data_IF_676257012708
#
_entry.id   IF_676257012708
#
_cell.length_a   1.000
_cell.length_b   1.000
_cell.length_c   1.000
_cell.angle_alpha   90.00
_cell.angle_beta   90.00
_cell.angle_gamma   90.00
#
_symmetry.space_group_name_H-M   'P 1'
#
loop_
_entity.id
_entity.type
_entity.pdbx_description
1 polymer ?
#
# COMPACT_ATOMS: atom_id res chain seq x y z
N UNK A 1 -34.80 34.05 28.24
CA UNK A 1 -33.63 33.53 28.10
C UNK A 1 -33.49 31.99 28.40
N UNK A 2 -33.09 31.29 27.64
CA UNK A 2 -32.33 30.01 27.92
C UNK A 2 -31.29 29.68 26.99
N UNK A 3 -29.71 29.16 27.53
CA UNK A 3 -29.20 28.68 27.08
C UNK A 3 -28.90 27.77 26.14
N UNK A 4 -27.71 27.21 25.22
CA UNK A 4 -27.71 26.56 24.10
C UNK A 4 -27.23 25.35 24.37
N UNK A 5 -28.03 24.14 23.96
CA UNK A 5 -27.83 22.77 23.46
C UNK A 5 -26.80 22.75 22.44
N UNK A 6 -25.26 23.04 23.21
CA UNK A 6 -24.21 22.42 22.31
C UNK A 6 -24.18 21.39 21.28
N UNK A 7 -23.27 21.29 20.33
CA UNK A 7 -23.76 20.59 19.55
C UNK A 7 -23.41 18.82 19.80
N UNK A 8 -24.40 18.02 18.94
CA UNK A 8 -24.50 16.79 18.68
C UNK A 8 -23.11 15.99 18.06
N UNK A 9 -21.76 16.10 18.83
CA UNK A 9 -20.08 15.47 18.62
C UNK A 9 -20.39 13.97 18.37
N UNK A 10 -21.45 13.42 17.63
CA UNK A 10 -21.34 12.49 17.35
C UNK A 10 -19.89 11.54 17.12
N UNK A 11 -19.13 11.37 17.11
CA UNK A 11 -18.17 9.69 16.97
C UNK A 11 -17.84 9.51 16.17
N UNK A 12 -17.24 10.04 15.19
CA UNK A 12 -16.55 9.87 14.02
C UNK A 12 -15.17 9.13 14.18
N UNK A 13 -14.91 8.42 15.17
CA UNK A 13 -13.77 7.93 15.57
C UNK A 13 -13.22 6.51 16.22
N UNK A 14 -14.52 5.70 15.95
CA UNK A 14 -14.78 4.58 16.41
C UNK A 14 -15.09 3.46 15.49
N UNK A 15 -14.28 3.32 14.74
CA UNK A 15 -14.62 2.39 13.23
C UNK A 15 -13.13 1.67 12.78
N UNK A 16 -11.95 2.14 13.29
CA UNK A 16 -10.78 1.97 12.21
C UNK A 16 -9.79 1.28 13.21
N UNK A 17 -10.35 0.01 14.01
CA UNK A 17 -9.30 -1.18 14.42
C UNK A 17 -9.93 -2.58 15.08
N UNK A 18 -11.14 -2.58 14.54
CA UNK A 18 -11.78 -3.62 14.97
C UNK A 18 -11.46 -5.26 14.79
N UNK A 19 -9.90 -5.65 14.47
CA UNK A 19 -8.96 -6.22 14.05
C UNK A 19 -9.90 -7.86 14.69
N UNK A 20 -10.86 -7.86 15.29
CA UNK A 20 -11.41 -9.35 15.96
C UNK A 20 -12.53 -9.93 14.17
N UNK A 21 -13.06 -9.13 13.39
CA UNK A 21 -13.21 -9.84 12.61
C UNK A 21 -12.24 -10.09 11.38
N UNK A 22 -11.32 -9.32 11.10
CA UNK A 22 -10.67 -9.65 10.02
C UNK A 22 -9.93 -11.03 9.94
N UNK A 23 -10.28 -11.41 8.46
CA UNK A 23 -9.92 -12.77 7.79
C UNK A 23 -8.53 -13.21 8.28
N UNK A 24 -7.83 -14.36 7.93
CA UNK A 24 -6.53 -14.48 8.16
C UNK A 24 -5.86 -13.96 7.29
N UNK A 25 -6.08 -13.76 5.86
CA UNK A 25 -5.23 -13.78 4.95
C UNK A 25 -5.02 -12.18 4.85
N UNK A 26 -6.14 -10.93 5.30
CA UNK A 26 -6.13 -9.97 5.43
C UNK A 26 -5.39 -9.60 6.43
N UNK A 27 -5.46 -10.27 7.49
CA UNK A 27 -3.97 -9.82 8.55
C UNK A 27 -2.35 -10.17 8.06
N UNK A 28 -2.63 -11.37 7.14
CA UNK A 28 -0.46 -11.39 6.41
C UNK A 28 -0.66 -10.76 5.93
N UNK A 29 -1.71 -10.12 4.98
CA UNK A 29 -1.59 -8.93 4.00
C UNK A 29 -1.20 -7.68 4.52
N UNK A 30 -2.02 -7.12 5.58
CA UNK A 30 -1.33 -6.12 6.61
C UNK A 30 0.47 -6.03 6.98
N UNK A 31 0.32 -7.01 7.89
CA UNK A 31 1.66 -8.16 8.16
C UNK A 31 2.83 -7.71 7.16
N UNK A 32 2.88 -8.08 6.09
CA UNK A 32 3.37 -8.25 4.56
C UNK A 32 3.74 -6.71 4.34
N UNK A 33 2.54 -5.94 3.81
CA UNK A 33 2.54 -4.11 3.23
C UNK A 33 3.54 -4.02 4.22
N UNK A 34 3.37 -3.79 5.82
CA UNK A 34 4.16 -2.85 7.21
C UNK A 34 5.45 -3.57 7.06
N UNK A 35 5.65 -4.89 6.65
CA UNK A 35 7.35 -5.50 7.02
C UNK A 35 7.72 -4.20 5.39
N UNK A 36 6.87 -4.61 4.16
CA UNK A 36 7.83 -3.84 2.85
C UNK A 36 8.13 -2.47 3.61
N UNK A 37 6.91 -1.23 3.81
CA UNK A 37 7.45 -0.40 4.24
C UNK A 37 8.54 0.01 5.51
N UNK A 38 8.91 -1.07 6.06
CA UNK A 38 9.98 -0.76 6.71
C UNK A 38 10.84 -1.35 6.63
N UNK A 39 11.20 -2.13 5.46
CA UNK A 39 12.39 -2.64 4.67
C UNK A 39 12.94 -1.42 3.98
N UNK A 40 11.86 -0.71 3.29
CA UNK A 40 12.09 1.19 2.56
C UNK A 40 12.47 1.90 2.91
N UNK A 41 11.92 1.80 4.40
CA UNK A 41 12.06 2.99 4.88
C UNK A 41 13.59 3.24 5.99
N UNK A 42 14.06 1.73 6.18
CA UNK A 42 15.43 1.70 6.82
C UNK A 42 16.67 2.02 5.50
N UNK A 43 16.53 0.98 4.26
CA UNK A 43 17.32 1.43 3.42
C UNK A 43 17.15 3.00 2.72
N UNK A 44 16.03 3.53 2.63
CA UNK A 44 16.34 5.34 2.55
C UNK A 44 17.60 5.67 3.58
N UNK A 45 16.87 5.06 4.95
CA UNK A 45 17.78 5.83 6.40
C UNK A 45 19.17 5.69 5.74
N UNK A 46 19.67 4.28 5.23
CA UNK A 46 20.98 4.11 5.61
C UNK A 46 21.85 4.89 3.76
N UNK A 47 20.86 5.14 3.13
CA UNK A 47 21.13 5.56 1.59
C UNK A 47 21.57 6.88 2.49
N UNK A 48 23.33 8.11 1.89
CA UNK A 48 23.74 8.95 2.50
C UNK A 48 23.50 10.08 2.28
N UNK A 49 22.22 10.19 1.03
CA UNK A 49 21.69 10.72 0.17
C UNK A 49 20.98 10.19 -1.02
N UNK A 50 19.52 10.01 -1.25
CA UNK A 50 18.65 9.40 -2.28
C UNK A 50 18.92 10.31 -3.31
N UNK A 51 19.42 9.84 -4.48
CA UNK A 51 19.26 10.37 -5.63
C UNK A 51 17.90 10.61 -5.63
N UNK A 52 17.18 11.69 -6.87
CA UNK A 52 16.16 12.21 -7.34
C UNK A 52 15.09 11.26 -7.61
N UNK A 53 15.77 10.22 -8.78
CA UNK A 53 15.19 8.88 -9.03
C UNK A 53 14.93 8.06 -8.19
N UNK A 54 15.43 7.77 -6.64
CA UNK A 54 15.33 6.79 -5.80
C UNK A 54 14.05 7.34 -5.04
N UNK A 55 14.63 8.86 -4.80
CA UNK A 55 13.33 9.65 -4.40
C UNK A 55 12.03 9.18 -4.49
N UNK A 56 11.82 9.37 -5.65
CA UNK A 56 10.79 9.03 -6.28
C UNK A 56 10.36 7.84 -6.40
N UNK A 57 10.49 6.76 -7.02
CA UNK A 57 10.60 5.46 -6.59
C UNK A 57 9.75 4.88 -5.13
N UNK A 58 10.85 5.50 -4.27
CA UNK A 58 10.63 5.22 -2.75
C UNK A 58 9.27 6.21 -2.23
N UNK A 59 8.92 6.90 -2.74
CA UNK A 59 7.20 7.70 -2.64
C UNK A 59 6.36 7.13 -3.39
N UNK A 60 6.31 6.45 -4.29
CA UNK A 60 5.79 5.75 -4.93
C UNK A 60 4.96 4.23 -4.46
N UNK A 61 6.66 4.02 -3.60
CA UNK A 61 6.29 2.57 -3.01
C UNK A 61 5.24 3.32 -1.93
N UNK A 62 5.57 3.86 -1.15
CA UNK A 62 5.41 4.20 -0.02
C UNK A 62 3.87 4.52 -0.79
N UNK A 63 3.37 5.42 -1.26
CA UNK A 63 1.95 5.29 -2.12
C UNK A 63 1.41 4.22 -2.22
N UNK A 64 1.67 3.10 -2.76
CA UNK A 64 0.98 2.05 -3.50
C UNK A 64 0.91 1.22 -1.58
N UNK A 65 1.81 0.72 -1.01
CA UNK A 65 1.80 0.29 0.00
C UNK A 65 0.82 1.23 1.03
N UNK A 66 0.30 2.60 1.30
CA UNK A 66 -1.12 3.29 1.98
C UNK A 66 -2.00 2.79 1.27
N UNK A 67 -2.34 2.82 -0.35
CA UNK A 67 -3.13 2.18 -1.03
C UNK A 67 -3.86 0.65 -0.27
N UNK A 68 -2.54 0.03 -0.64
CA UNK A 68 -2.59 -1.39 -0.25
C UNK A 68 -3.49 -1.56 1.22
N UNK A 69 -3.31 -0.65 2.53
CA UNK A 69 -3.03 -0.96 3.81
C UNK A 69 -4.62 -0.11 4.13
N UNK A 70 -5.25 0.87 3.19
CA UNK A 70 -6.56 1.08 2.85
C UNK A 70 -7.72 0.03 2.18
N UNK A 71 -7.02 -0.29 0.96
CA UNK A 71 -7.96 -1.66 1.06
C UNK A 71 -8.21 -2.77 1.67
N UNK A 72 -7.14 -2.95 2.28
CA UNK A 72 -7.29 -4.09 3.48
C UNK A 72 -8.38 -3.44 4.51
N UNK A 73 -7.93 -2.63 4.77
CA UNK A 73 -8.71 -1.72 6.35
C UNK A 73 -10.81 -2.14 6.30
N UNK A 74 -10.57 -1.59 4.80
CA UNK A 74 -12.09 -1.48 4.23
C UNK A 74 -12.05 -2.86 4.02
N UNK A 75 -11.44 -4.10 3.64
CA UNK A 75 -11.76 -5.31 2.60
C UNK A 75 -12.02 -4.86 0.89
N UNK A 76 -11.91 -3.56 0.83
CA UNK A 76 -12.23 -3.81 -0.67
C UNK A 76 -10.74 -3.34 -1.76
N UNK A 77 -10.75 -3.85 -2.18
CA UNK A 77 -9.83 -4.36 -3.34
C UNK A 77 -10.02 -4.21 -4.86
N UNK A 78 -11.24 -3.31 -5.05
CA UNK A 78 -11.80 -3.01 -6.47
C UNK A 78 -10.93 -2.24 -7.33
N UNK A 79 -10.28 -1.36 -7.12
CA UNK A 79 -8.86 -1.20 -7.32
C UNK A 79 -7.76 -1.68 -7.86
N UNK A 80 -7.56 -3.17 -7.26
CA UNK A 80 -6.81 -4.04 -7.70
C UNK A 80 -7.25 -5.45 -7.70
N UNK A 81 -8.21 -5.09 -8.87
CA UNK A 81 -8.84 -6.96 -9.02
C UNK A 81 -8.12 -6.96 -10.60
N UNK A 82 -8.15 -5.97 -11.20
CA UNK A 82 -8.02 -5.92 -12.71
C UNK A 82 -6.94 -4.79 -13.40
N UNK A 83 -6.15 -5.40 -14.64
CA UNK A 83 -4.46 -4.69 -15.01
C UNK A 83 -4.53 -3.54 -15.63
N UNK A 84 -6.05 -2.84 -15.98
CA UNK A 84 -5.76 -1.22 -16.81
C UNK A 84 -6.55 -0.65 -16.10
N UNK A 85 -6.00 0.68 -16.97
CA UNK A 85 -5.87 2.13 -16.03
C UNK A 85 -7.33 2.54 -15.59
N UNK A 86 -8.23 2.29 -16.47
CA UNK A 86 -9.75 2.78 -16.06
C UNK A 86 -10.59 1.81 -14.87
N UNK A 87 -10.08 0.03 -15.30
CA UNK A 87 -11.00 -0.63 -14.60
C UNK A 87 -10.26 -0.62 -12.72
N UNK A 88 -9.02 -0.50 -12.91
CA UNK A 88 -8.17 -0.52 -11.82
C UNK A 88 -6.85 0.32 -11.74
N UNK A 89 -6.59 1.43 -11.84
CA UNK A 89 -6.45 2.62 -11.60
C UNK A 89 -4.92 2.88 -10.84
N UNK A 90 -5.16 1.94 -9.56
CA UNK A 90 -3.73 1.53 -8.69
C UNK A 90 -3.15 0.40 -8.73
N UNK A 91 -3.84 -0.46 -9.42
CA UNK A 91 -2.97 -1.82 -9.81
C UNK A 91 -2.46 -1.20 -10.91
N UNK A 92 -2.69 -0.47 -11.79
CA UNK A 92 -1.86 -0.48 -13.06
C UNK A 92 -0.72 0.43 -12.98
N UNK A 93 -0.96 1.72 -11.63
CA UNK A 93 -0.06 2.30 -11.56
C UNK A 93 1.47 1.48 -11.08
N UNK A 94 0.87 0.44 -9.84
CA UNK A 94 1.56 -0.34 -9.23
C UNK A 94 2.54 -0.65 -10.72
N UNK A 95 1.83 -1.45 -11.20
CA UNK A 95 2.27 -2.29 -12.95
C UNK A 95 3.45 -1.43 -13.66
N UNK A 96 3.14 -0.05 -13.51
CA UNK A 96 3.64 0.77 -14.37
C UNK A 96 5.20 1.16 -13.78
N UNK A 97 5.30 1.48 -12.26
CA UNK A 97 6.34 1.64 -11.43
C UNK A 97 7.26 0.72 -11.65
N UNK A 98 6.51 -0.79 -11.11
CA UNK A 98 7.31 -1.71 -11.74
C UNK A 98 8.39 -1.78 -12.68
N UNK A 99 7.12 -1.52 -13.68
CA UNK A 99 8.14 -1.89 -15.25
C UNK A 99 9.30 -1.16 -15.48
N UNK A 100 8.58 0.20 -15.25
CA UNK A 100 9.88 1.36 -15.07
C UNK A 100 11.03 0.77 -14.47
N UNK A 101 10.93 0.14 -12.92
CA UNK A 101 12.01 -0.39 -12.57
C UNK A 101 13.33 -1.54 -13.00
N UNK A 102 12.25 -2.35 -13.89
CA UNK A 102 12.67 -3.30 -14.37
C UNK A 102 13.34 -3.01 -15.58
N UNK A 103 13.20 -1.72 -16.11
CA UNK A 103 13.70 -1.08 -17.36
C UNK A 103 14.77 -0.44 -17.55
N UNK A 104 15.32 0.35 -15.69
CA UNK A 104 16.32 0.75 -16.07
C UNK A 104 17.64 -0.09 -16.42
N UNK A 105 18.17 0.66 -17.03
CA UNK A 105 20.04 -0.20 -17.59
C UNK A 105 20.79 -0.27 -16.20
N UNK A 106 20.82 0.37 -15.47
CA UNK A 106 21.97 0.62 -14.00
C UNK A 106 21.18 0.91 -13.05
N UNK A 107 20.52 0.46 -12.32
CA UNK A 107 19.54 0.42 -11.20
C UNK A 107 20.76 0.14 -10.24
N UNK A 108 20.87 1.41 -9.19
CA UNK A 108 21.42 1.74 -8.05
C UNK A 108 20.94 0.04 -7.07
N UNK A 109 22.06 -0.26 -5.97
CA UNK A 109 21.17 -1.64 -4.84
C UNK A 109 19.78 -1.33 -3.82
N UNK A 110 19.67 0.46 -4.23
CA UNK A 110 18.34 1.03 -3.24
C UNK A 110 17.20 0.56 -4.33
N UNK A 111 17.57 0.71 -5.69
CA UNK A 111 16.41 0.81 -7.03
C UNK A 111 16.34 -0.45 -6.96
N UNK A 112 17.25 -1.67 -6.73
CA UNK A 112 17.12 -3.03 -6.98
C UNK A 112 16.35 -3.64 -5.64
N UNK A 113 16.22 -3.13 -4.51
CA UNK A 113 15.66 -3.16 -3.58
C UNK A 113 14.13 -3.00 -3.63
N UNK A 114 14.16 -1.73 -4.31
CA UNK A 114 12.86 -1.28 -4.41
C UNK A 114 11.98 -2.13 -5.22
N UNK A 115 12.96 -2.22 -6.99
CA UNK A 115 12.45 -3.45 -7.16
C UNK A 115 11.80 -5.01 -6.80
N UNK A 116 12.30 -5.21 -6.22
CA UNK A 116 12.16 -6.22 -5.53
C UNK A 116 11.34 -6.09 -4.12
N UNK A 117 10.52 -4.88 -3.49
CA UNK A 117 9.52 -4.87 -2.87
C UNK A 117 8.62 -4.28 -3.41
N UNK A 118 8.49 -3.86 -4.69
CA UNK A 118 7.57 -3.50 -5.86
C UNK A 118 7.47 -5.05 -6.35
N UNK A 119 7.81 -5.60 -6.91
CA UNK A 119 7.29 -7.30 -6.97
C UNK A 119 6.28 -7.83 -5.48
N UNK A 120 7.00 -7.81 -4.30
CA UNK A 120 6.41 -8.05 -3.25
C UNK A 120 5.16 -7.78 -3.30
N UNK A 121 4.90 -6.50 -3.18
CA UNK A 121 3.47 -5.96 -3.14
C UNK A 121 2.28 -6.29 -4.62
N UNK A 122 3.37 -6.31 -5.63
CA UNK A 122 2.24 -6.97 -6.26
C UNK A 122 2.12 -8.47 -6.22
N UNK A 123 2.96 -9.20 -5.88
CA UNK A 123 2.97 -11.09 -5.99
C UNK A 123 2.00 -11.22 -4.76
N UNK A 124 2.13 -10.41 -3.40
CA UNK A 124 1.78 -11.14 -2.16
C UNK A 124 0.31 -10.78 -1.91
N UNK A 125 0.18 -9.16 -2.52
CA UNK A 125 -1.18 -8.59 -2.38
C UNK A 125 -1.69 -8.26 -3.37
N UNK A 126 -1.46 -6.96 -4.09
CA UNK A 126 -2.33 -6.56 -5.47
C UNK A 126 -2.71 -8.26 -6.02
N UNK A 127 -2.38 -9.23 -6.00
CA UNK A 127 -2.69 -10.44 -6.61
C UNK A 127 -4.25 -11.02 -6.17
N UNK A 128 -4.89 -11.42 -6.63
CA UNK A 128 -6.38 -11.52 -6.97
C UNK A 128 -6.52 -12.55 -5.94
N UNK A 129 -5.61 -13.66 -5.42
CA UNK A 129 -5.90 -14.72 -4.87
C UNK A 129 -6.74 -14.52 -3.42
N UNK A 130 -6.41 -13.13 -2.95
CA UNK A 130 -7.10 -12.54 -1.15
C UNK A 130 -8.57 -12.77 -1.63
N UNK A 131 -9.25 -13.48 -3.22
CA UNK A 131 -10.75 -13.84 -2.41
C UNK A 131 -11.27 -14.54 -2.02
N UNK A 132 -10.58 -15.15 -1.00
CA UNK A 132 -10.71 -16.23 -0.05
C UNK A 132 -11.42 -15.29 1.50
N UNK A 133 -11.66 -14.01 1.62
CA UNK A 133 -12.55 -13.50 2.49
C UNK A 133 -13.58 -13.30 2.28
N UNK A 134 -14.25 -13.79 1.08
CA UNK A 134 -15.71 -14.05 1.08
C UNK A 134 -16.02 -14.77 1.70
N UNK A 135 -16.71 -14.34 2.23
CA UNK A 135 -18.48 -14.82 3.58
C UNK A 135 -19.35 -14.26 3.11
#
# INVERSE_FOLDING_TARGET
MRPLRAASGGSLLRADNDNRRECEAARLARRNILASRTVVACAAATAAAPTRREAFYAAEHAWAADRLLLAVGRQDFAGWNAGDEGASPERWRLARRRLELHLLADPSAFETLLRDEFDRLWTEIAAPALAGCAA
#
